data_IF_946338451835
#
_entry.id   IF_946338451835
#
_cell.length_a   1.000
_cell.length_b   1.000
_cell.length_c   1.000
_cell.angle_alpha   90.00
_cell.angle_beta   90.00
_cell.angle_gamma   90.00
#
_symmetry.space_group_name_H-M   'P 1'
#
loop_
_entity.id
_entity.type
_entity.pdbx_description
1 polymer ?
#
# COMPACT_ATOMS: atom_id res chain seq x y z
N UNK A 1 34.09 -43.85 9.74
CA UNK A 1 33.11 -44.41 11.34
C UNK A 1 32.87 -43.38 12.08
N UNK A 2 31.55 -43.17 11.86
CA UNK A 2 30.90 -42.60 12.91
C UNK A 2 29.80 -42.46 12.73
N UNK A 3 28.96 -43.79 13.93
CA UNK A 3 27.47 -43.52 14.24
C UNK A 3 26.98 -43.12 15.61
N UNK A 4 25.71 -42.35 15.03
CA UNK A 4 24.88 -41.77 16.38
C UNK A 4 23.68 -41.64 15.72
N UNK A 5 22.72 -42.24 16.10
CA UNK A 5 21.06 -42.27 15.84
C UNK A 5 20.33 -41.19 15.85
N UNK A 6 18.99 -40.91 15.20
CA UNK A 6 18.05 -40.28 15.22
C UNK A 6 17.21 -40.95 15.45
N UNK A 7 16.33 -41.20 16.83
CA UNK A 7 15.23 -41.71 16.99
C UNK A 7 13.55 -41.02 15.84
N UNK A 8 13.18 -41.26 15.25
CA UNK A 8 12.03 -41.56 14.27
C UNK A 8 10.69 -41.43 15.54
N UNK A 9 9.90 -39.92 15.85
CA UNK A 9 8.80 -40.22 16.74
C UNK A 9 7.60 -39.80 16.08
N UNK A 10 6.80 -41.08 15.65
CA UNK A 10 5.53 -41.04 15.18
C UNK A 10 4.50 -39.93 14.62
N UNK A 11 4.15 -40.19 13.16
CA UNK A 11 3.56 -40.83 12.37
C UNK A 11 1.97 -40.44 12.63
N UNK A 12 1.67 -40.38 11.52
CA UNK A 12 -0.10 -40.59 11.46
C UNK A 12 -0.67 -39.88 9.96
N UNK A 13 -0.13 -41.02 9.16
CA UNK A 13 -1.06 -41.39 7.65
C UNK A 13 -0.81 -42.81 7.05
N UNK A 14 -1.42 -43.68 7.16
CA UNK A 14 -1.13 -45.33 6.59
C UNK A 14 -0.94 -44.98 5.08
N UNK A 15 0.26 -45.83 4.64
CA UNK A 15 0.53 -46.26 3.83
C UNK A 15 1.93 -45.55 3.31
N UNK A 16 2.79 -47.08 3.09
CA UNK A 16 4.84 -47.16 2.94
C UNK A 16 5.05 -46.06 2.21
N UNK A 17 5.52 -44.73 1.82
CA UNK A 17 6.51 -44.59 0.94
C UNK A 17 7.89 -44.32 1.16
N UNK A 18 8.78 -45.00 1.39
CA UNK A 18 10.39 -45.03 1.45
C UNK A 18 10.67 -43.77 0.99
N UNK A 19 10.16 -42.39 0.75
CA UNK A 19 10.71 -41.17 0.58
C UNK A 19 11.16 -40.23 1.17
N UNK A 20 12.79 -40.08 1.58
CA UNK A 20 13.00 -39.21 2.18
C UNK A 20 12.33 -37.70 1.53
N UNK A 21 11.88 -37.13 2.79
CA UNK A 21 11.49 -35.87 2.61
C UNK A 21 12.25 -34.59 1.85
N UNK A 22 12.96 -34.85 0.40
CA UNK A 22 14.20 -33.94 -0.03
C UNK A 22 13.21 -32.58 0.05
N UNK A 23 13.75 -31.22 0.84
CA UNK A 23 13.67 -30.48 0.97
C UNK A 23 14.18 -30.07 -0.71
N UNK A 24 13.44 -29.79 -1.30
CA UNK A 24 14.10 -29.22 -2.72
C UNK A 24 14.24 -27.82 -2.92
N UNK A 25 15.09 -27.36 -2.64
CA UNK A 25 15.64 -25.56 -2.72
C UNK A 25 14.95 -25.32 -3.87
N UNK A 26 13.45 -24.94 -3.31
CA UNK A 26 12.27 -23.82 -3.70
C UNK A 26 13.03 -22.69 -3.12
N UNK A 27 13.61 -22.32 -4.38
CA UNK A 27 14.41 -20.79 -4.43
C UNK A 27 12.81 -19.97 -3.92
N UNK A 28 12.97 -19.71 -2.47
CA UNK A 28 11.75 -18.85 -2.18
C UNK A 28 11.90 -17.21 -2.59
N UNK A 29 11.27 -17.08 -3.83
CA UNK A 29 11.03 -15.90 -4.64
C UNK A 29 10.62 -14.70 -3.26
N UNK A 30 11.80 -13.59 -2.77
CA UNK A 30 11.05 -12.89 -1.48
C UNK A 30 9.51 -12.03 -2.75
N UNK A 31 8.75 -12.06 -1.50
CA UNK A 31 7.73 -11.59 -1.95
C UNK A 31 7.55 -10.05 -1.79
N UNK A 32 7.68 -9.48 -3.06
CA UNK A 32 7.44 -7.95 -3.50
C UNK A 32 6.17 -7.63 -3.43
N UNK A 33 6.12 -6.65 -2.67
CA UNK A 33 4.44 -5.56 -2.20
C UNK A 33 4.92 -4.72 -3.24
N UNK A 34 4.36 -3.72 -3.47
CA UNK A 34 4.33 -2.44 -4.60
C UNK A 34 3.68 -1.59 -4.03
N UNK A 35 4.21 -0.32 -3.57
CA UNK A 35 3.52 0.63 -2.59
C UNK A 35 3.45 1.76 -3.69
N UNK A 36 2.85 2.42 -4.22
CA UNK A 36 2.65 3.17 -5.20
C UNK A 36 2.24 5.15 -4.21
N UNK A 37 3.03 5.85 -4.41
CA UNK A 37 2.64 7.04 -4.03
C UNK A 37 2.38 8.13 -5.22
N UNK A 38 0.81 8.37 -5.44
CA UNK A 38 0.76 9.22 -6.42
C UNK A 38 0.18 10.51 -6.08
N UNK A 39 0.88 11.64 -6.74
CA UNK A 39 0.88 13.10 -6.45
C UNK A 39 0.85 13.53 -7.77
N UNK A 40 0.30 15.06 -7.50
CA UNK A 40 0.54 16.01 -8.40
C UNK A 40 1.61 17.11 -8.01
N UNK A 41 2.28 17.63 -8.80
CA UNK A 41 3.47 18.70 -8.55
C UNK A 41 4.10 18.69 -7.35
N UNK A 42 4.98 17.63 -7.02
CA UNK A 42 5.69 17.68 -5.27
C UNK A 42 6.53 18.75 -4.90
N UNK A 43 6.90 19.42 -6.30
CA UNK A 43 7.64 20.79 -5.29
C UNK A 43 7.18 21.74 -5.03
N UNK A 44 5.95 22.07 -5.73
CA UNK A 44 4.85 22.81 -4.97
C UNK A 44 3.68 22.54 -3.84
N UNK A 45 3.78 21.41 -3.20
CA UNK A 45 2.58 21.16 -2.57
C UNK A 45 3.06 20.43 -1.07
N UNK A 46 3.21 20.87 -0.16
CA UNK A 46 3.72 20.86 1.20
C UNK A 46 3.01 19.45 1.80
N UNK A 47 1.53 19.81 1.59
CA UNK A 47 0.52 18.31 2.18
C UNK A 47 1.24 17.18 1.43
N UNK A 48 1.64 17.34 0.18
CA UNK A 48 2.13 16.23 -0.24
C UNK A 48 3.59 15.67 0.22
N UNK A 49 4.64 16.57 0.41
CA UNK A 49 5.49 16.61 1.00
C UNK A 49 5.49 15.85 2.69
N UNK A 50 4.69 15.99 3.10
CA UNK A 50 4.41 15.93 4.44
C UNK A 50 3.89 14.35 4.23
N UNK A 51 2.76 14.17 3.35
CA UNK A 51 2.18 12.83 3.39
C UNK A 51 3.58 11.60 3.19
N UNK A 52 4.46 11.94 2.06
CA UNK A 52 5.56 11.29 1.56
C UNK A 52 6.26 10.82 2.83
N UNK A 53 6.48 12.01 3.89
CA UNK A 53 7.24 12.10 5.02
C UNK A 53 6.77 11.16 6.17
N UNK A 54 5.45 10.86 6.09
CA UNK A 54 4.56 9.91 6.75
C UNK A 54 4.61 8.62 6.37
N UNK A 55 4.47 8.52 4.97
CA UNK A 55 4.55 6.92 4.27
C UNK A 55 6.05 6.53 4.92
N UNK A 56 7.12 6.96 4.62
CA UNK A 56 8.37 6.75 4.80
C UNK A 56 8.53 6.02 6.25
N UNK A 57 7.76 7.08 7.19
CA UNK A 57 7.80 6.38 8.61
C UNK A 57 7.29 5.56 8.83
N UNK A 58 5.65 5.48 8.14
CA UNK A 58 5.40 4.31 8.51
C UNK A 58 5.57 2.48 8.07
N UNK A 59 6.50 2.65 6.64
CA UNK A 59 7.32 1.68 6.00
C UNK A 59 8.36 1.55 7.05
N UNK A 60 9.44 2.70 7.68
CA UNK A 60 10.21 2.15 8.82
C UNK A 60 9.81 1.52 10.14
N UNK A 61 8.62 1.88 10.11
CA UNK A 61 7.89 1.78 11.32
C UNK A 61 7.37 -0.12 11.96
N UNK A 62 7.15 -0.68 10.52
CA UNK A 62 6.60 -2.24 10.15
C UNK A 62 7.90 -2.75 9.99
N UNK A 63 9.00 -2.71 9.29
CA UNK A 63 9.87 -2.94 8.63
C UNK A 63 10.26 -4.20 9.64
N UNK A 64 10.53 -4.61 10.45
CA UNK A 64 10.58 -5.70 11.46
C UNK A 64 9.61 -6.81 10.96
N UNK A 65 8.52 -6.33 11.34
CA UNK A 65 7.39 -7.68 10.41
C UNK A 65 7.98 -7.81 8.90
N UNK A 66 7.71 -6.75 8.11
CA UNK A 66 8.44 -7.23 6.80
C UNK A 66 9.24 -7.79 7.02
N UNK A 67 10.27 -7.87 7.41
CA UNK A 67 11.42 -8.76 6.94
C UNK A 67 11.55 -10.08 7.79
N UNK A 68 10.71 -9.95 8.76
CA UNK A 68 10.22 -11.38 9.71
C UNK A 68 9.05 -12.06 8.61
N UNK A 69 8.46 -11.90 7.57
CA UNK A 69 7.80 -12.28 6.98
C UNK A 69 7.81 -12.63 5.51
N UNK A 70 9.90 -12.08 5.23
CA UNK A 70 10.28 -12.49 3.86
C UNK A 70 9.55 -11.31 2.81
N UNK A 71 9.13 -10.39 3.32
CA UNK A 71 8.66 -9.07 2.13
C UNK A 71 9.43 -8.11 1.58
N UNK A 72 9.62 -7.78 0.57
CA UNK A 72 10.37 -6.63 0.42
C UNK A 72 9.22 -5.48 -0.23
N UNK A 73 9.38 -4.01 0.25
CA UNK A 73 8.81 -3.27 -0.25
C UNK A 73 9.30 -2.27 -1.01
N UNK A 74 8.80 -2.08 -2.36
CA UNK A 74 8.97 -1.73 -3.33
C UNK A 74 7.90 -0.27 -3.30
N UNK A 75 8.86 1.30 -3.01
CA UNK A 75 8.06 2.28 -3.33
C UNK A 75 7.95 2.79 -4.69
N UNK A 76 6.98 3.40 -5.80
CA UNK A 76 7.08 3.95 -6.62
C UNK A 76 6.24 5.50 -6.14
N UNK A 77 7.37 6.39 -6.83
CA UNK A 77 6.40 7.81 -6.31
C UNK A 77 6.24 8.33 -7.74
N UNK A 78 4.71 8.40 -8.15
CA UNK A 78 4.45 8.90 -9.84
C UNK A 78 3.65 9.99 -9.46
N UNK A 79 4.03 10.82 -9.92
CA UNK A 79 3.85 12.37 -11.08
C UNK A 79 2.49 12.01 -11.78
N UNK A 80 1.56 12.51 -11.65
CA UNK A 80 -0.09 11.92 -12.44
C UNK A 80 -0.31 13.54 -12.53
N UNK A 81 0.31 14.21 -13.91
CA UNK A 81 0.23 15.45 -14.37
C UNK A 81 -0.22 15.22 -15.51
N UNK A 82 -0.82 14.31 -15.87
CA UNK A 82 -1.22 14.36 -17.32
C UNK A 82 -3.15 13.06 -16.95
N UNK A 83 -3.70 13.57 -17.74
CA UNK A 83 -4.75 12.74 -18.02
C UNK A 83 -5.06 11.73 -18.17
N UNK A 84 -3.89 11.25 -19.18
CA UNK A 84 -3.59 10.03 -19.37
C UNK A 84 -3.14 8.71 -18.12
N UNK A 85 -2.30 9.91 -17.17
CA UNK A 85 -1.43 8.72 -16.23
C UNK A 85 -2.73 9.27 -15.19
N UNK A 86 -4.12 10.06 -15.07
CA UNK A 86 -5.27 10.11 -14.32
C UNK A 86 -5.80 9.20 -14.50
N UNK A 87 -6.13 8.82 -15.60
CA UNK A 87 -6.94 7.58 -16.47
C UNK A 87 -6.61 6.43 -15.82
N UNK A 88 -5.29 6.31 -16.45
CA UNK A 88 -4.29 4.83 -15.80
C UNK A 88 -4.78 4.23 -14.44
N UNK A 89 -4.42 5.64 -13.64
CA UNK A 89 -3.97 5.19 -12.12
C UNK A 89 -5.86 5.41 -11.67
N UNK A 90 -6.85 5.67 -12.34
CA UNK A 90 -8.22 6.06 -11.99
C UNK A 90 -7.61 6.97 -10.20
N UNK A 91 -6.96 7.95 -11.14
CA UNK A 91 -6.57 8.97 -9.74
C UNK A 91 -7.69 9.88 -9.04
N UNK A 92 -7.93 9.92 -8.55
CA UNK A 92 -9.05 11.31 -7.55
C UNK A 92 -8.52 12.44 -7.13
N UNK A 93 -7.38 11.97 -6.29
CA UNK A 93 -6.92 12.95 -5.45
C UNK A 93 -5.62 12.80 -5.02
N UNK A 94 -4.94 13.95 -5.32
CA UNK A 94 -3.65 13.95 -4.57
C UNK A 94 -3.49 14.48 -2.92
N UNK A 95 -2.54 13.49 -1.97
CA UNK A 95 -1.67 12.62 -2.16
C UNK A 95 -2.89 11.37 -2.30
N UNK A 96 -2.24 10.00 -3.04
CA UNK A 96 -2.95 8.81 -3.14
C UNK A 96 -1.99 8.00 -2.68
N UNK A 97 -1.95 6.40 -1.29
CA UNK A 97 -0.91 5.77 -1.55
C UNK A 97 -1.95 4.72 -1.77
N UNK A 98 -1.30 3.78 -2.56
CA UNK A 98 -1.94 2.10 -3.15
C UNK A 98 -0.84 1.25 -2.41
N UNK A 99 -1.18 -0.03 -2.62
CA UNK A 99 -0.91 -1.69 -2.28
C UNK A 99 -0.76 -2.38 -3.12
N UNK A 100 -0.33 -3.05 -4.10
CA UNK A 100 -0.57 -3.29 -5.03
C UNK A 100 -1.44 -3.41 -5.68
N UNK A 101 -1.49 -1.55 -6.43
CA UNK A 101 -2.57 -1.07 -6.92
C UNK A 101 -4.28 -0.91 -5.97
N UNK A 102 -4.11 -1.38 -4.81
CA UNK A 102 -5.26 -1.00 -4.12
C UNK A 102 -4.95 0.24 -3.53
N UNK A 103 -5.67 1.09 -3.15
CA UNK A 103 -5.86 2.50 -2.27
C UNK A 103 -5.83 1.72 -0.76
N UNK A 104 -4.95 2.08 0.64
CA UNK A 104 -4.63 2.03 1.50
C UNK A 104 -6.16 2.89 2.45
N UNK A 105 -7.02 3.18 1.47
CA UNK A 105 -8.29 3.91 1.69
C UNK A 105 -8.77 3.37 3.06
N UNK A 106 -9.54 4.25 4.01
CA UNK A 106 -10.02 4.00 5.46
C UNK A 106 -11.08 4.56 4.77
N UNK A 107 -11.39 5.74 4.69
CA UNK A 107 -12.37 6.61 4.40
C UNK A 107 -11.95 7.88 3.62
N UNK A 108 -12.39 8.44 3.03
CA UNK A 108 -11.78 9.55 2.45
C UNK A 108 -12.99 10.86 2.56
N UNK A 109 -12.84 11.83 2.99
CA UNK A 109 -13.90 12.62 3.28
C UNK A 109 -13.92 13.84 2.38
N UNK A 110 -14.35 14.48 1.21
CA UNK A 110 -14.46 15.52 0.88
C UNK A 110 -14.86 17.02 1.81
N UNK A 111 -14.23 17.76 2.09
CA UNK A 111 -14.46 19.06 2.93
C UNK A 111 -14.06 20.17 1.68
N UNK A 112 -15.05 21.13 2.06
CA UNK A 112 -15.32 22.43 1.32
C UNK A 112 -13.72 23.27 1.48
N UNK A 113 -13.26 23.32 0.19
CA UNK A 113 -11.68 24.07 0.64
C UNK A 113 -12.19 25.25 0.97
N UNK A 114 -11.60 25.65 1.83
CA UNK A 114 -12.21 27.42 2.62
C UNK A 114 -10.96 28.70 1.58
N UNK A 115 -10.09 28.03 1.05
CA UNK A 115 -8.91 29.16 0.21
C UNK A 115 -8.99 28.59 -1.48
N UNK A 116 -9.29 29.43 -2.69
CA UNK A 116 -8.88 29.60 -3.88
C UNK A 116 -7.50 29.54 -4.07
N UNK A 117 -6.36 29.17 -3.07
CA UNK A 117 -5.31 29.75 -3.50
C UNK A 117 -4.32 28.10 -3.12
N UNK A 118 -5.09 26.91 -2.71
CA UNK A 118 -4.87 25.84 -2.29
C UNK A 118 -5.60 24.99 -3.63
N UNK A 119 -5.07 24.98 -4.59
CA UNK A 119 -5.25 24.02 -5.96
C UNK A 119 -4.88 22.59 -5.40
N UNK A 120 -5.72 21.78 -4.42
CA UNK A 120 -6.12 20.13 -5.12
C UNK A 120 -6.83 19.45 -3.62
N UNK A 121 -6.61 20.18 -2.58
CA UNK A 121 -6.95 19.63 -1.24
C UNK A 121 -8.23 20.37 -0.44
N UNK A 122 -9.11 19.41 -0.54
CA UNK A 122 -10.34 19.39 -0.15
C UNK A 122 -10.80 18.12 0.59
N UNK A 123 -10.17 17.22 0.83
CA UNK A 123 -9.87 15.69 1.72
C UNK A 123 -8.94 15.71 3.09
N UNK A 124 -9.99 15.12 3.74
CA UNK A 124 -9.93 14.88 5.14
C UNK A 124 -9.69 13.15 5.53
N UNK A 125 -8.87 12.93 6.29
CA UNK A 125 -8.45 11.62 6.90
C UNK A 125 -9.54 10.94 8.16
N UNK A 126 -10.15 10.99 8.42
CA UNK A 126 -10.51 10.76 9.56
C UNK A 126 -10.06 9.32 10.56
N UNK A 127 -9.48 9.37 11.41
CA UNK A 127 -8.53 8.28 11.91
C UNK A 127 -8.80 8.30 13.67
N UNK A 128 -9.23 7.26 14.54
CA UNK A 128 -9.55 7.38 15.89
C UNK A 128 -10.67 8.55 16.36
N UNK A 129 -11.23 8.76 15.86
CA UNK A 129 -12.21 9.84 16.25
C UNK A 129 -11.69 11.33 16.04
N UNK A 130 -10.47 11.67 15.08
CA UNK A 130 -9.73 12.59 14.71
C UNK A 130 -10.12 12.93 13.03
N UNK A 131 -9.99 14.51 12.26
CA UNK A 131 -10.05 14.27 10.92
C UNK A 131 -8.31 14.86 10.91
N UNK A 132 -7.83 14.37 10.11
CA UNK A 132 -6.60 14.54 9.38
C UNK A 132 -6.35 15.57 7.96
N UNK A 133 -5.77 16.50 7.91
CA UNK A 133 -5.57 17.23 6.39
C UNK A 133 -4.31 16.19 5.44
N UNK A 134 -3.38 15.77 6.45
CA UNK A 134 -2.49 14.87 6.19
C UNK A 134 -2.19 13.41 7.11
N UNK A 135 -2.52 12.34 6.48
CA UNK A 135 -2.73 11.05 7.31
C UNK A 135 -1.54 10.99 7.99
N UNK A 136 -1.48 10.82 9.33
CA UNK A 136 -0.61 10.52 9.89
C UNK A 136 0.02 8.92 9.81
N UNK A 137 1.42 8.76 10.43
CA UNK A 137 1.95 7.55 9.99
C UNK A 137 1.30 6.26 10.45
N UNK A 138 1.05 6.32 11.58
CA UNK A 138 0.04 4.97 12.46
C UNK A 138 -1.10 4.85 11.48
N UNK A 139 -1.99 5.70 10.78
CA UNK A 139 -2.98 5.95 9.45
C UNK A 139 -2.33 5.10 9.21
N UNK A 140 -1.28 5.41 8.01
CA UNK A 140 -0.70 4.49 6.73
C UNK A 140 0.12 3.07 7.57
N UNK A 141 0.77 2.81 8.19
CA UNK A 141 0.69 1.72 8.64
C UNK A 141 -0.10 0.35 8.85
N UNK A 142 -0.95 0.78 9.39
CA UNK A 142 -2.42 0.28 9.71
C UNK A 142 -3.13 -0.33 7.97
N UNK A 143 -2.44 0.85 7.75
CA UNK A 143 -3.66 0.86 5.73
C UNK A 143 -2.41 -0.70 5.27
N UNK A 144 -0.97 -0.32 5.32
CA UNK A 144 -0.27 -0.76 4.76
C UNK A 144 -0.49 -2.17 5.34
N UNK A 145 -0.38 -2.80 6.42
CA UNK A 145 -0.44 -3.71 6.59
C UNK A 145 -1.62 -4.67 7.14
N UNK A 146 -2.97 -3.73 6.97
CA UNK A 146 -4.29 -4.61 6.34
C UNK A 146 -3.80 -4.82 4.78
N UNK A 147 -3.30 -3.83 3.87
CA UNK A 147 -3.40 -4.66 2.55
C UNK A 147 -2.60 -5.65 2.64
N UNK A 148 -1.59 -5.42 3.20
CA UNK A 148 -0.24 -6.99 2.81
C UNK A 148 -0.76 -8.19 3.39
N UNK A 149 -1.24 -8.00 4.49
CA UNK A 149 -1.64 -9.53 5.14
C UNK A 149 -2.88 -9.91 5.71
N UNK A 150 -4.08 -8.66 5.43
CA UNK A 150 -5.23 -8.79 5.35
C UNK A 150 -5.96 -9.45 4.69
N UNK A 151 -6.74 -10.21 4.64
CA UNK A 151 -8.08 -11.00 3.34
C UNK A 151 -9.24 -10.00 3.26
N UNK A 152 -9.12 -9.12 2.93
CA UNK A 152 -10.31 -7.98 2.84
C UNK A 152 -10.20 -8.20 0.92
N UNK A 153 -11.50 -8.81 0.61
CA UNK A 153 -12.15 -9.09 -0.48
C UNK A 153 -13.19 -7.66 -0.53
N UNK A 154 -11.79 -6.79 -1.03
CA UNK A 154 -12.62 -5.58 -1.51
C UNK A 154 -13.18 -6.09 -3.26
N UNK A 155 -14.73 -5.99 -3.26
CA UNK A 155 -15.39 -5.77 -4.58
C UNK A 155 -14.84 -4.88 -5.53
N UNK A 156 -14.26 -4.81 -6.43
CA UNK A 156 -14.05 -3.95 -7.54
C UNK A 156 -15.05 -3.45 -8.20
N UNK A 157 -16.13 -2.37 -7.60
CA UNK A 157 -16.93 -1.98 -8.13
C UNK A 157 -15.87 -1.34 -9.50
N UNK A 158 -16.80 -1.98 -10.41
CA UNK A 158 -15.84 -1.84 -12.62
C UNK A 158 -16.76 -0.81 -12.58
N UNK A 159 -17.13 0.64 -11.71
CA UNK A 159 -17.46 2.44 -11.88
C UNK A 159 -16.70 2.69 -12.82
N UNK A 160 -17.47 2.92 -14.13
CA UNK A 160 -16.56 4.24 -15.31
C UNK A 160 -15.55 4.94 -14.35
N UNK A 161 -14.14 5.13 -14.81
CA UNK A 161 -13.24 5.86 -13.95
C UNK A 161 -13.75 7.73 -14.70
N UNK A 162 -14.33 8.37 -14.03
CA UNK A 162 -14.43 10.01 -14.67
C UNK A 162 -13.46 10.64 -13.44
N UNK A 163 -12.72 11.70 -14.54
CA UNK A 163 -11.72 12.94 -14.01
C UNK A 163 -12.28 13.52 -13.05
N UNK A 164 -12.11 13.62 -11.70
CA UNK A 164 -12.71 14.73 -11.12
C UNK A 164 -12.71 16.19 -11.23
N UNK A 165 -13.25 17.07 -12.20
CA UNK A 165 -13.50 18.43 -12.22
C UNK A 165 -12.50 19.23 -11.83
N UNK A 166 -11.69 18.94 -10.19
CA UNK A 166 -10.91 19.92 -9.56
C UNK A 166 -9.13 19.50 -10.44
N UNK A 167 -9.29 17.96 -10.77
CA UNK A 167 -8.69 17.32 -10.67
C UNK A 167 -7.73 17.81 -12.72
N UNK A 168 -9.46 18.12 -13.12
CA UNK A 168 -9.59 18.45 -14.75
C UNK A 168 -8.37 20.22 -14.31
N UNK A 169 -9.44 20.80 -13.50
CA UNK A 169 -8.98 22.61 -13.93
C UNK A 169 -7.37 22.48 -13.17
N UNK A 170 -7.01 21.71 -12.40
CA UNK A 170 -5.21 21.53 -11.84
C UNK A 170 -4.78 20.94 -13.07
N UNK A 171 -4.90 20.25 -14.01
CA UNK A 171 -4.05 19.57 -15.25
C UNK A 171 -4.27 20.51 -16.43
N UNK A 172 -5.34 21.97 -16.60
CA UNK A 172 -5.87 22.25 -17.45
C UNK A 172 -5.98 21.71 -18.38
N UNK A 173 -7.04 20.48 -18.30
CA UNK A 173 -7.64 19.87 -19.18
C UNK A 173 -9.02 20.42 -18.98
#
# INVERSE_FOLDING_TARGET
MNNSKHGCNSCGCGYCCSGFCRAENIEIETRQVVVDFLYVNHGACELCQETEKNLEEAINSISNVLELADIEVVINKINVDTEELAIKYKFSASSAIRVDGRNIKMELREMPCSSKKEGLHCWVWPYKGKEYIVPPATLIAEGLLRSIFGHEYEINEDNEYIIPENLKKFMQL
#
